data_IF_052704869747
#
_entry.id   IF_052704869747
#
_cell.length_a   1.000
_cell.length_b   1.000
_cell.length_c   1.000
_cell.angle_alpha   90.00
_cell.angle_beta   90.00
_cell.angle_gamma   90.00
#
_symmetry.space_group_name_H-M   'P 1'
#
loop_
_entity.id
_entity.type
_entity.pdbx_description
1 polymer ?
#
# COMPACT_ATOMS: atom_id res chain seq x y z
N UNK A 1 16.61 8.04 -28.59
CA UNK A 1 15.91 8.70 -27.69
C UNK A 1 14.35 7.99 -27.39
N UNK A 2 15.15 6.85 -26.67
CA UNK A 2 12.90 6.54 -26.68
C UNK A 2 12.76 7.42 -25.43
N UNK A 3 11.47 7.29 -25.46
CA UNK A 3 10.54 8.42 -24.58
C UNK A 3 9.97 7.04 -23.57
N UNK A 4 10.61 6.99 -22.70
CA UNK A 4 10.15 5.92 -21.83
C UNK A 4 8.99 6.03 -21.12
N UNK A 5 8.44 5.12 -20.85
CA UNK A 5 6.81 5.00 -20.28
C UNK A 5 7.13 5.81 -18.85
N UNK A 6 6.62 7.16 -18.77
CA UNK A 6 7.10 7.59 -17.38
C UNK A 6 5.71 7.42 -16.58
N UNK A 7 5.23 6.69 -16.75
CA UNK A 7 3.64 6.33 -15.83
C UNK A 7 3.29 4.87 -16.51
N UNK A 8 2.70 4.19 -15.25
CA UNK A 8 1.86 2.71 -16.24
C UNK A 8 1.10 3.00 -15.03
N UNK A 9 -0.56 2.21 -15.46
CA UNK A 9 -1.29 1.80 -14.75
C UNK A 9 -1.26 0.09 -15.38
N UNK A 10 -0.95 -0.82 -13.78
CA UNK A 10 -1.32 -2.03 -14.06
C UNK A 10 -2.83 -2.55 -13.40
N UNK A 11 -3.79 -2.66 -14.22
CA UNK A 11 -5.22 -3.17 -13.68
C UNK A 11 -5.89 -4.51 -14.04
N UNK A 12 -5.87 -5.41 -12.95
CA UNK A 12 -6.61 -6.45 -13.48
C UNK A 12 -7.67 -7.18 -12.81
N UNK A 13 -7.80 -5.80 -12.38
CA UNK A 13 -9.53 -5.90 -11.44
C UNK A 13 -10.55 -6.66 -12.53
N UNK A 14 -10.55 -7.54 -13.67
CA UNK A 14 -11.11 -8.62 -14.26
C UNK A 14 -11.40 -9.44 -13.95
N UNK A 15 -9.50 -10.22 -13.73
CA UNK A 15 -9.44 -11.55 -13.76
C UNK A 15 -10.34 -12.16 -12.31
N UNK A 16 -10.63 -13.43 -12.63
CA UNK A 16 -11.54 -14.04 -11.43
C UNK A 16 -11.12 -14.66 -10.80
N UNK A 17 -9.83 -15.13 -10.57
CA UNK A 17 -8.89 -16.42 -10.33
C UNK A 17 -7.73 -15.87 -10.09
N UNK A 18 -6.67 -16.12 -9.28
CA UNK A 18 -5.41 -15.86 -8.41
C UNK A 18 -4.26 -17.45 -8.25
N UNK A 19 -2.94 -17.14 -9.05
CA UNK A 19 -2.53 -18.39 -8.54
C UNK A 19 -0.53 -17.87 -8.64
N UNK A 20 -0.11 -18.77 -8.03
CA UNK A 20 1.44 -18.22 -8.03
C UNK A 20 1.73 -18.45 -9.32
N UNK A 21 1.56 -19.06 -10.84
CA UNK A 21 1.67 -19.10 -11.63
C UNK A 21 1.24 -17.59 -12.49
N UNK A 22 0.72 -17.16 -12.00
CA UNK A 22 0.33 -15.34 -12.13
C UNK A 22 0.81 -14.45 -11.56
N UNK A 23 1.56 -14.85 -10.24
CA UNK A 23 2.06 -13.91 -9.37
C UNK A 23 4.15 -14.02 -10.57
N UNK A 24 4.46 -15.26 -10.97
CA UNK A 24 5.81 -15.43 -11.38
C UNK A 24 5.20 -14.53 -13.32
N UNK A 25 4.40 -14.83 -12.84
CA UNK A 25 4.12 -13.80 -14.76
C UNK A 25 3.99 -12.38 -14.08
N UNK A 26 3.60 -11.70 -13.04
CA UNK A 26 3.32 -10.43 -12.78
C UNK A 26 5.08 -10.02 -12.38
N UNK A 27 5.62 -10.43 -11.69
CA UNK A 27 7.00 -10.65 -11.61
C UNK A 27 8.01 -10.17 -12.91
N UNK A 28 7.69 -11.07 -13.89
CA UNK A 28 8.40 -10.53 -15.27
C UNK A 28 7.51 -9.51 -15.94
N UNK A 29 6.25 -9.38 -15.83
CA UNK A 29 5.46 -8.30 -16.83
C UNK A 29 6.26 -6.72 -15.61
N UNK A 30 6.74 -6.80 -14.42
CA UNK A 30 7.43 -5.85 -14.39
C UNK A 30 8.73 -5.41 -14.67
N UNK A 31 9.50 -6.11 -15.38
CA UNK A 31 10.52 -6.15 -15.60
C UNK A 31 10.66 -5.42 -16.77
N UNK A 32 9.32 -5.77 -17.55
CA UNK A 32 8.92 -5.62 -18.83
C UNK A 32 8.45 -4.03 -19.44
N UNK A 33 8.22 -3.19 -18.08
CA UNK A 33 7.53 -2.12 -18.05
C UNK A 33 8.99 -1.51 -17.60
N UNK A 34 10.02 -1.37 -17.16
CA UNK A 34 11.11 -0.73 -16.89
C UNK A 34 12.11 -0.04 -17.72
N UNK A 35 12.16 1.62 -17.89
CA UNK A 35 12.59 2.19 -16.65
C UNK A 35 11.18 2.92 -16.78
N UNK A 36 10.67 2.87 -15.58
CA UNK A 36 8.92 3.92 -15.04
C UNK A 36 9.78 4.79 -14.15
N UNK A 37 9.14 6.14 -13.44
CA UNK A 37 8.48 6.75 -12.73
C UNK A 37 7.60 6.43 -12.07
N UNK A 38 6.63 6.44 -12.27
CA UNK A 38 5.39 5.98 -11.70
C UNK A 38 4.82 4.70 -12.04
N UNK A 39 4.08 4.05 -10.53
CA UNK A 39 3.43 2.77 -11.21
C UNK A 39 2.14 3.13 -10.06
N UNK A 40 0.75 2.21 -10.99
CA UNK A 40 -0.30 2.59 -10.31
C UNK A 40 -0.70 0.51 -10.44
N UNK A 41 -0.84 0.01 -9.35
CA UNK A 41 -1.71 -1.08 -8.91
C UNK A 41 -2.91 -1.60 -7.92
N UNK A 42 -3.57 -2.57 -8.79
CA UNK A 42 -5.06 -2.69 -8.13
C UNK A 42 -4.65 -3.65 -7.11
N UNK A 43 -6.17 -4.11 -6.58
CA UNK A 43 -6.47 -4.55 -5.12
C UNK A 43 -5.81 -6.44 -5.83
N UNK A 44 -5.79 -6.86 -7.08
CA UNK A 44 -5.65 -7.96 -8.02
C UNK A 44 -4.05 -8.28 -7.92
N UNK A 45 -3.18 -7.51 -8.10
CA UNK A 45 -1.61 -7.40 -7.74
C UNK A 45 -1.17 -7.57 -6.44
N UNK A 46 -1.53 -6.58 -5.38
CA UNK A 46 -1.28 -6.86 -4.22
C UNK A 46 -2.02 -8.28 -3.31
N UNK A 47 -2.72 -8.90 -4.03
CA UNK A 47 -2.96 -10.09 -3.22
C UNK A 47 -1.65 -11.39 -4.07
N UNK A 48 -2.20 -11.08 -5.61
CA UNK A 48 -1.49 -12.15 -6.43
C UNK A 48 0.05 -12.19 -6.03
N UNK A 49 0.77 -11.04 -6.53
CA UNK A 49 2.22 -10.54 -6.20
C UNK A 49 3.11 -11.23 -5.39
N UNK A 50 2.87 -11.89 -4.18
CA UNK A 50 3.07 -12.22 -2.84
C UNK A 50 2.84 -14.14 -2.92
N UNK A 51 2.12 -13.85 -3.64
CA UNK A 51 2.25 -15.67 -4.16
C UNK A 51 3.08 -16.78 -4.55
N UNK A 52 4.10 -15.66 -5.45
CA UNK A 52 5.05 -15.79 -6.08
C UNK A 52 6.42 -16.82 -5.09
N UNK A 53 7.45 -17.26 -5.64
CA UNK A 53 8.80 -17.21 -4.65
C UNK A 53 9.61 -15.91 -4.12
N UNK A 54 8.85 -14.84 -4.82
CA UNK A 54 9.89 -13.54 -4.53
C UNK A 54 9.04 -12.56 -3.58
N UNK A 55 7.89 -13.43 -2.84
CA UNK A 55 7.15 -12.29 -1.88
C UNK A 55 7.48 -11.61 -1.35
N UNK A 56 8.67 -11.50 -0.73
CA UNK A 56 9.60 -10.25 -0.02
C UNK A 56 9.55 -8.91 -0.64
N UNK A 57 9.76 -9.32 -2.49
CA UNK A 57 9.94 -7.59 -2.91
C UNK A 57 10.75 -8.20 -4.23
N UNK A 58 11.05 -6.97 -5.18
CA UNK A 58 11.57 -6.88 -6.51
C UNK A 58 13.42 -6.91 -6.27
N UNK A 59 13.68 -7.76 -7.08
CA UNK A 59 15.25 -7.64 -6.84
C UNK A 59 16.15 -7.49 -8.86
N UNK A 60 16.69 -6.52 -9.25
CA UNK A 60 16.44 -5.17 -8.59
C UNK A 60 15.39 -4.53 -8.19
N UNK A 61 15.76 -4.00 -6.75
CA UNK A 61 14.66 -2.49 -6.45
C UNK A 61 14.24 -1.87 -7.60
N UNK A 62 12.78 -1.41 -7.86
CA UNK A 62 12.20 -0.83 -8.43
C UNK A 62 13.00 0.93 -8.55
N UNK A 63 13.32 1.85 -9.44
CA UNK A 63 13.58 3.30 -9.39
C UNK A 63 12.26 4.30 -9.56
N UNK A 64 10.82 3.37 -8.90
CA UNK A 64 9.94 4.03 -8.70
C UNK A 64 10.30 5.71 -7.82
N UNK A 65 9.51 6.73 -8.09
CA UNK A 65 9.43 7.94 -7.35
C UNK A 65 8.08 8.38 -6.60
N UNK A 66 6.82 7.42 -7.41
CA UNK A 66 5.57 7.74 -7.53
C UNK A 66 4.92 6.30 -7.46
N UNK A 67 4.30 5.71 -6.57
CA UNK A 67 3.16 4.93 -6.34
C UNK A 67 1.60 4.87 -6.33
N UNK A 68 0.80 4.57 -6.57
CA UNK A 68 -0.29 4.29 -6.43
C UNK A 68 -1.12 3.14 -6.12
N UNK A 69 -1.59 2.97 -5.18
CA UNK A 69 -2.15 1.39 -4.76
C UNK A 69 -3.89 1.83 -4.31
N UNK A 70 -4.54 1.15 -5.70
CA UNK A 70 -5.81 0.97 -5.42
C UNK A 70 -6.79 -0.53 -4.71
N UNK A 71 -7.21 0.19 -3.35
CA UNK A 71 -6.64 -1.18 -2.36
C UNK A 71 -8.54 -1.97 -1.88
N UNK A 72 -8.52 -2.23 -1.28
CA UNK A 72 -9.82 -2.70 -0.44
C UNK A 72 -8.71 -2.75 1.11
N UNK A 73 -8.08 -2.24 1.13
CA UNK A 73 -7.22 -2.71 2.48
C UNK A 73 -7.44 -3.69 2.82
N UNK A 74 -7.57 -5.15 2.90
CA UNK A 74 -8.36 -5.79 2.86
C UNK A 74 -6.90 -7.13 3.66
N UNK A 75 -6.91 -7.99 4.50
CA UNK A 75 -6.07 -8.80 5.24
C UNK A 75 -5.18 -9.26 4.49
N UNK A 76 -5.71 -9.49 3.02
CA UNK A 76 -4.86 -10.50 1.84
C UNK A 76 -4.10 -9.16 1.22
N UNK A 77 -4.13 -8.23 1.14
CA UNK A 77 -3.53 -7.24 0.29
C UNK A 77 -2.42 -6.72 1.36
N UNK A 78 -2.20 -6.93 2.70
CA UNK A 78 -1.62 -6.11 3.59
C UNK A 78 0.12 -6.94 2.81
N UNK A 79 0.49 -7.93 2.45
CA UNK A 79 1.81 -8.29 2.32
C UNK A 79 2.13 -7.65 0.96
N UNK A 80 1.39 -7.64 -0.19
CA UNK A 80 1.69 -6.59 -1.38
C UNK A 80 1.58 -5.30 -0.57
N UNK A 81 1.22 -4.73 0.19
CA UNK A 81 1.88 -3.07 0.55
C UNK A 81 3.08 -2.99 0.62
N UNK A 82 3.36 -4.12 1.53
CA UNK A 82 4.55 -3.94 2.48
C UNK A 82 5.75 -4.36 1.27
N UNK A 83 5.66 -5.60 0.40
CA UNK A 83 6.21 -6.15 -1.16
C UNK A 83 6.41 -4.57 -1.86
N UNK A 84 5.31 -3.87 -1.99
CA UNK A 84 6.04 -1.70 -3.06
C UNK A 84 6.87 -1.76 -2.16
N UNK A 85 6.62 -1.23 -0.79
CA UNK A 85 7.02 -0.25 0.10
C UNK A 85 8.56 -1.16 0.25
N UNK A 86 8.98 -1.66 0.55
CA UNK A 86 10.15 -2.76 0.27
C UNK A 86 10.70 -2.47 -0.93
N UNK A 87 10.08 -2.93 -2.21
CA UNK A 87 10.73 -2.78 -3.33
C UNK A 87 10.32 -1.25 -3.80
N UNK A 88 10.49 -0.18 -3.66
CA UNK A 88 10.70 1.40 -3.84
C UNK A 88 11.39 2.35 -3.16
N UNK A 89 13.33 1.78 -3.00
CA UNK A 89 13.27 2.49 -2.01
C UNK A 89 13.76 3.83 -2.56
N UNK A 90 13.36 4.40 -3.35
CA UNK A 90 13.03 5.93 -4.05
C UNK A 90 12.24 6.79 -3.65
N UNK A 91 11.33 5.71 -3.20
CA UNK A 91 9.55 6.42 -3.49
C UNK A 91 9.46 7.95 -2.87
N UNK A 92 8.70 8.57 -3.52
CA UNK A 92 8.81 10.09 -3.08
C UNK A 92 7.33 10.82 -2.68
N UNK A 93 6.15 9.98 -3.09
CA UNK A 93 4.90 10.27 -3.20
C UNK A 93 3.87 8.42 -3.21
N UNK A 94 3.11 8.66 -2.19
CA UNK A 94 2.44 7.45 -1.95
C UNK A 94 0.80 8.18 -1.90
N UNK A 95 0.36 7.35 -2.97
CA UNK A 95 -1.11 7.62 -3.50
C UNK A 95 -1.67 6.40 -2.58
N UNK A 96 -2.61 6.34 -2.11
CA UNK A 96 -3.43 5.11 -1.22
C UNK A 96 -5.21 5.14 -1.64
N UNK A 97 -5.42 4.38 -2.80
CA UNK A 97 -7.03 4.94 -3.22
C UNK A 97 -7.77 3.45 -2.63
N UNK A 98 -8.69 3.94 -1.64
CA UNK A 98 -9.22 3.00 -0.70
C UNK A 98 -10.87 3.11 -1.85
N UNK A 99 -11.41 1.54 -1.77
CA UNK A 99 -12.35 1.64 -3.10
C UNK A 99 -12.83 -0.11 -2.93
N UNK A 100 -13.65 -0.63 -3.40
CA UNK A 100 -14.38 -2.15 -3.44
C UNK A 100 -13.20 -2.72 -4.35
N UNK A 101 -12.67 -3.75 -4.09
CA UNK A 101 -11.67 -5.10 -4.55
C UNK A 101 -12.50 -6.50 -4.34
N UNK A 102 -12.52 -7.22 -5.29
CA UNK A 102 -12.09 -8.55 -4.79
C UNK A 102 -11.14 -9.44 -4.60
N UNK A 103 -12.33 -9.81 -3.41
CA UNK A 103 -10.79 -10.88 -2.44
C UNK A 103 -11.12 -12.33 -2.93
N UNK A 104 -10.00 -12.93 -2.99
CA UNK A 104 -9.92 -14.33 -3.57
C UNK A 104 -9.58 -15.14 -2.58
N UNK A 105 -10.63 -15.59 -1.63
CA UNK A 105 -10.65 -16.48 -0.70
C UNK A 105 -10.69 -18.11 -0.56
N UNK A 106 -10.77 -18.36 -1.80
CA UNK A 106 -11.13 -19.62 -2.41
C UNK A 106 -9.55 -19.66 -3.04
N UNK A 107 -8.74 -18.35 -3.71
CA UNK A 107 -7.68 -18.78 -4.44
C UNK A 107 -6.08 -18.64 -3.87
N UNK A 108 -6.42 -17.50 -2.96
CA UNK A 108 -5.75 -16.90 -2.03
C UNK A 108 -4.48 -17.71 -1.51
N UNK A 109 -3.26 -17.69 -1.74
CA UNK A 109 -1.94 -18.77 -0.76
C UNK A 109 -1.32 -17.82 -0.02
N UNK A 110 -1.76 -17.57 1.55
CA UNK A 110 -0.98 -16.67 1.88
C UNK A 110 0.49 -16.97 2.14
N UNK A 111 2.19 -16.82 1.76
CA UNK A 111 3.49 -16.48 1.45
C UNK A 111 3.69 -17.33 3.00
N UNK A 112 3.50 -16.79 4.41
CA UNK A 112 3.28 -17.82 5.50
C UNK A 112 2.11 -17.93 6.31
N UNK A 113 1.98 -18.45 7.05
CA UNK A 113 0.83 -18.53 8.26
C UNK A 113 0.79 -18.35 9.35
N UNK A 114 0.21 -17.80 10.70
CA UNK A 114 -0.90 -16.21 10.07
C UNK A 114 0.04 -14.95 9.67
N UNK A 115 -0.68 -13.95 9.44
CA UNK A 115 -0.39 -13.10 8.54
C UNK A 115 -1.61 -11.78 9.54
N UNK A 116 -1.43 -11.65 10.33
CA UNK A 116 -2.40 -10.70 11.22
C UNK A 116 -1.72 -9.11 10.73
N UNK A 117 -2.78 -8.51 9.98
CA UNK A 117 -2.18 -7.18 9.88
C UNK A 117 -1.72 -6.00 11.20
N UNK A 118 -2.34 -6.39 12.64
CA UNK A 118 -1.79 -5.93 13.72
C UNK A 118 -0.57 -6.42 14.22
N UNK A 119 -0.08 -7.40 13.67
CA UNK A 119 1.33 -8.08 14.06
C UNK A 119 2.48 -7.21 12.96
N UNK A 120 1.99 -7.46 11.76
CA UNK A 120 2.60 -6.53 10.67
C UNK A 120 2.90 -5.29 10.68
N UNK A 121 2.26 -4.38 11.09
CA UNK A 121 2.33 -2.49 10.83
C UNK A 121 2.53 -2.00 12.08
N UNK A 122 1.93 -2.95 13.47
CA UNK A 122 2.00 -2.46 14.98
C UNK A 122 3.22 -2.89 15.90
N UNK A 123 2.18 -4.66 15.94
CA UNK A 123 3.76 -5.08 17.17
C UNK A 123 4.79 -5.59 16.44
N UNK A 124 5.21 -5.73 15.48
CA UNK A 124 6.74 -6.03 14.68
C UNK A 124 6.70 -5.25 13.65
N UNK A 125 6.88 -4.25 13.44
CA UNK A 125 6.86 -3.25 11.99
C UNK A 125 7.76 -3.73 11.47
N UNK A 126 8.03 -3.71 10.16
CA UNK A 126 9.38 -3.27 9.10
C UNK A 126 9.21 -2.14 8.84
N UNK A 127 10.49 -1.27 9.06
CA UNK A 127 10.67 0.03 8.76
C UNK A 127 11.12 0.18 7.50
N UNK A 128 10.37 0.11 6.11
CA UNK A 128 11.19 0.28 4.62
C UNK A 128 11.80 1.68 5.36
N UNK A 129 13.51 1.53 4.24
CA UNK A 129 13.80 2.86 3.57
C UNK A 129 13.35 3.99 3.24
N UNK A 130 12.27 3.83 2.13
CA UNK A 130 11.80 4.86 1.47
C UNK A 130 10.63 5.95 2.15
N UNK A 131 10.04 4.90 3.82
CA UNK A 131 9.33 5.34 4.21
C UNK A 131 9.95 6.62 5.56
N UNK A 132 11.33 5.93 5.91
CA UNK A 132 11.93 6.95 6.37
C UNK A 132 13.25 7.84 6.03
N UNK A 133 13.40 7.86 4.43
CA UNK A 133 14.05 8.06 3.65
C UNK A 133 13.91 9.38 2.93
N UNK A 134 13.11 8.54 1.85
CA UNK A 134 12.74 9.32 0.76
C UNK A 134 11.09 9.63 0.16
N UNK A 135 10.17 8.98 1.26
CA UNK A 135 8.97 9.47 1.16
C UNK A 135 8.50 10.84 2.06
N UNK A 136 7.80 11.78 1.00
CA UNK A 136 7.68 13.61 1.40
C UNK A 136 6.26 13.49 1.52
N UNK A 137 5.60 12.77 0.29
CA UNK A 137 3.94 13.08 -0.06
C UNK A 137 2.88 11.90 0.56
N UNK A 138 2.07 11.57 1.46
CA UNK A 138 1.14 10.78 1.32
C UNK A 138 -0.17 11.34 1.37
N UNK A 139 -1.02 10.38 0.37
CA UNK A 139 -2.52 10.91 0.37
C UNK A 139 -3.23 9.41 0.43
N UNK A 140 -4.60 9.49 1.43
CA UNK A 140 -5.60 8.52 1.41
C UNK A 140 -6.40 8.80 1.22
N UNK A 141 -7.18 8.47 0.43
CA UNK A 141 -8.60 8.69 -0.29
C UNK A 141 -9.59 7.54 -0.17
N UNK A 142 -10.84 7.78 0.62
CA UNK A 142 -11.67 6.79 0.60
C UNK A 142 -11.77 6.54 2.21
N UNK A 143 -11.35 6.82 2.88
CA UNK A 143 -10.95 6.41 4.71
C UNK A 143 -12.27 6.71 5.34
N UNK A 144 -12.51 5.41 5.58
CA UNK A 144 -12.86 4.86 6.43
C UNK A 144 -12.94 4.44 7.91
N UNK A 145 -11.64 4.28 8.36
CA UNK A 145 -11.31 4.14 9.41
C UNK A 145 -11.21 3.04 10.13
N UNK A 146 -11.01 1.91 8.88
CA UNK A 146 -11.20 0.12 9.36
C UNK A 146 -9.87 -0.24 10.28
N UNK A 147 -9.52 -1.17 10.80
CA UNK A 147 -8.71 -1.47 11.72
C UNK A 147 -7.07 -1.46 10.82
N UNK A 148 -7.47 -2.23 9.54
CA UNK A 148 -6.05 -2.40 8.65
C UNK A 148 -6.37 -0.88 8.07
N UNK A 149 -7.17 -0.10 7.17
CA UNK A 149 -6.28 1.46 7.50
C UNK A 149 -5.82 1.96 8.50
N UNK A 150 -6.51 1.75 9.54
CA UNK A 150 -5.40 2.62 10.81
C UNK A 150 -4.22 2.10 10.85
N UNK A 151 -4.19 0.78 11.05
CA UNK A 151 -2.99 0.28 11.19
C UNK A 151 -1.42 0.73 9.97
N UNK A 152 -1.68 0.97 9.21
CA UNK A 152 -0.90 1.41 8.11
C UNK A 152 -1.05 2.90 7.86
N UNK A 153 -1.84 3.16 8.48
CA UNK A 153 -1.68 5.25 8.53
C UNK A 153 -0.84 5.63 9.82
N UNK A 154 -1.27 4.54 11.27
CA UNK A 154 -0.70 4.57 11.92
C UNK A 154 0.92 4.17 11.94
N UNK A 155 1.33 3.45 10.86
CA UNK A 155 3.02 3.05 10.64
C UNK A 155 3.13 3.92 10.10
N UNK A 156 2.48 4.91 9.15
CA UNK A 156 3.35 6.21 8.38
C UNK A 156 3.35 7.38 8.99
N UNK A 157 2.68 7.62 10.31
CA UNK A 157 2.85 8.22 10.81
C UNK A 157 3.40 7.94 11.62
N UNK A 158 4.15 7.29 12.32
CA UNK A 158 5.07 6.78 13.34
C UNK A 158 6.79 6.57 12.76
N UNK A 159 6.39 6.38 11.13
CA UNK A 159 7.93 5.98 10.72
C UNK A 159 8.11 6.99 9.78
N UNK A 160 7.50 7.98 9.04
CA UNK A 160 7.65 8.83 7.93
C UNK A 160 8.40 10.15 8.58
N UNK A 161 9.36 9.84 9.10
CA UNK A 161 10.79 11.03 9.43
C UNK A 161 11.01 12.15 8.54
N UNK A 162 10.84 11.64 7.24
CA UNK A 162 10.82 12.84 6.32
C UNK A 162 9.73 13.30 5.37
N UNK A 163 8.76 12.81 5.80
CA UNK A 163 7.23 12.96 5.17
C UNK A 163 6.63 14.71 5.73
N UNK A 164 6.82 15.14 3.99
CA UNK A 164 6.46 16.92 4.33
C UNK A 164 4.84 16.98 4.51
N UNK A 165 3.77 16.43 3.41
CA UNK A 165 2.55 16.43 3.97
C UNK A 165 2.06 15.14 3.90
N UNK A 166 1.14 14.80 4.27
CA UNK A 166 0.13 13.69 4.96
C UNK A 166 -1.35 14.32 5.04
N UNK A 167 -2.37 13.73 3.34
CA UNK A 167 -3.27 14.09 3.53
C UNK A 167 -4.36 13.10 3.33
N UNK A 168 -5.46 13.22 4.24
CA UNK A 168 -6.36 12.01 4.35
C UNK A 168 -7.65 12.28 4.05
N UNK A 169 -8.41 12.09 3.39
CA UNK A 169 -9.60 12.18 2.09
C UNK A 169 -10.29 11.38 3.05
N UNK A 170 -11.48 11.65 3.77
CA UNK A 170 -12.70 10.73 4.24
C UNK A 170 -13.29 10.63 3.16
N UNK A 171 -14.01 9.24 3.08
CA UNK A 171 -14.94 8.49 2.40
C UNK A 171 -16.29 9.29 3.15
N UNK A 172 -17.47 9.80 1.83
CA UNK A 172 -18.45 10.00 1.81
C UNK A 172 -19.88 9.33 2.11
N UNK A 173 -19.38 8.29 1.85
CA UNK A 173 -20.53 7.16 1.86
C UNK A 173 -20.47 6.62 3.74
N UNK A 174 -21.68 6.34 3.38
CA UNK A 174 -22.22 5.70 5.19
C UNK A 174 -22.04 4.08 5.14
N UNK A 175 -21.90 3.84 5.92
CA UNK A 175 -21.72 2.24 5.62
C UNK A 175 -22.17 1.61 7.23
N UNK A 176 -22.32 0.35 7.32
CA UNK A 176 -22.51 0.08 8.80
C UNK A 176 -21.19 0.41 9.75
N UNK A 177 -19.95 0.58 9.82
CA UNK A 177 -18.77 1.38 10.48
C UNK A 177 -19.12 2.36 10.86
N UNK A 178 -20.27 3.51 10.31
CA UNK A 178 -20.77 4.82 10.57
C UNK A 178 -20.64 5.67 9.56
N UNK A 179 -20.43 6.89 9.57
CA UNK A 179 -20.90 8.25 8.45
C UNK A 179 -19.59 8.74 8.16
N UNK A 180 -19.21 9.76 7.65
CA UNK A 180 -18.16 10.63 7.32
C UNK A 180 -17.57 11.55 8.95
N UNK A 181 -18.32 11.53 9.17
CA UNK A 181 -18.39 12.46 10.53
C UNK A 181 -17.50 11.73 11.85
N UNK A 182 -17.88 10.46 11.67
CA UNK A 182 -17.45 8.71 12.43
C UNK A 182 -15.82 9.30 11.65
N UNK A 183 -15.91 8.63 10.29
CA UNK A 183 -14.42 8.62 9.57
C UNK A 183 -13.20 10.06 10.41
N UNK A 184 -14.02 10.63 10.10
CA UNK A 184 -13.14 11.77 10.61
C UNK A 184 -12.42 12.41 11.83
N UNK A 185 -13.26 11.78 12.66
CA UNK A 185 -12.88 11.76 14.12
C UNK A 185 -11.42 10.89 14.43
N UNK A 186 -11.73 9.66 13.62
CA UNK A 186 -10.72 8.39 13.68
C UNK A 186 -9.32 9.08 13.05
N UNK A 187 -10.01 9.41 11.72
CA UNK A 187 -8.59 10.39 11.40
C UNK A 187 -8.09 11.08 11.84
N UNK A 188 -8.24 11.99 12.72
CA UNK A 188 -7.93 13.17 13.19
C UNK A 188 -7.49 12.54 14.73
N UNK A 189 -7.48 11.61 15.20
CA UNK A 189 -6.86 10.67 16.05
C UNK A 189 -5.76 10.28 15.99
N UNK A 190 -5.92 9.51 14.75
CA UNK A 190 -4.63 9.02 14.71
C UNK A 190 -3.73 10.21 13.97
N UNK A 191 -4.18 11.38 13.05
CA UNK A 191 -2.96 11.97 12.95
C UNK A 191 -2.31 13.13 14.10
N UNK A 192 -3.19 13.53 15.08
CA UNK A 192 -2.60 13.81 16.45
C UNK A 192 -1.51 13.43 16.90
N UNK A 193 -1.06 12.05 16.79
CA UNK A 193 0.21 11.12 17.26
C UNK A 193 1.14 11.66 16.56
N UNK A 194 1.24 12.66 14.86
CA UNK A 194 2.44 12.85 14.34
C UNK A 194 2.66 14.55 15.32
N UNK A 195 1.48 15.14 15.46
CA UNK A 195 1.69 16.54 16.32
C UNK A 195 2.32 16.25 17.55
N UNK A 196 1.95 15.37 18.33
CA UNK A 196 2.62 15.40 19.67
C UNK A 196 4.25 14.62 20.28
N UNK A 197 4.77 13.98 18.77
CA UNK A 197 5.95 13.70 18.30
C UNK A 197 7.06 15.33 18.16
N UNK A 198 6.45 16.19 17.41
CA UNK A 198 6.91 17.55 16.95
C UNK A 198 6.96 18.26 18.49
N UNK A 199 6.59 17.86 19.19
CA UNK A 199 6.65 19.00 20.59
C UNK A 199 7.69 18.01 21.61
N UNK A 200 8.24 16.94 21.56
CA UNK A 200 8.80 16.45 22.19
C UNK A 200 9.87 15.77 21.67
N UNK A 201 10.83 16.64 20.62
CA UNK A 201 11.75 16.60 19.74
C UNK A 201 12.78 17.92 19.91
#
# INVERSE_FOLDING_TARGET
MNKGLDEVELDFGLESVCSCSMADFLYKLFFQVFPLRALTVCTYILQVVTMGEDFIGMEPSFPLTHLTLKTAMHDYEQVGIRYFLNSCPHLETLEIQLGPGRIFHDDYEAPYNPLDPHELWIRHPVVFSCVTQTLREVEIKGFKGTPNEIYVLNYLVTNGRVMKKLTVITSREMSNRGNPTVYRNIAKEALMIKSARKICS
#
